data_IF_856188140071
#
_entry.id   IF_856188140071
#
_cell.length_a   1.000
_cell.length_b   1.000
_cell.length_c   1.000
_cell.angle_alpha   90.00
_cell.angle_beta   90.00
_cell.angle_gamma   90.00
#
_symmetry.space_group_name_H-M   'P 1'
#
loop_
_entity.id
_entity.type
_entity.pdbx_description
1 polymer ?
#
# COMPACT_ATOMS: atom_id res chain seq x y z
N UNK A 1 -1.24 -8.40 -29.92
CA UNK A 1 -1.39 -8.26 -28.03
C UNK A 1 0.13 -8.32 -27.82
N UNK A 2 0.71 -7.50 -27.85
CA UNK A 2 1.95 -7.82 -26.99
C UNK A 2 2.11 -8.27 -25.47
N UNK A 3 2.40 -9.46 -25.27
CA UNK A 3 2.72 -10.12 -23.31
C UNK A 3 3.30 -8.47 -22.97
N UNK A 4 2.78 -7.49 -22.05
CA UNK A 4 3.28 -6.49 -21.03
C UNK A 4 4.19 -7.59 -20.11
N UNK A 5 5.37 -7.22 -20.39
CA UNK A 5 6.29 -8.38 -19.48
C UNK A 5 6.65 -7.94 -18.35
N UNK A 6 6.00 -7.75 -17.12
CA UNK A 6 5.98 -6.82 -15.83
C UNK A 6 7.16 -7.49 -15.48
N UNK A 7 8.38 -7.15 -15.32
CA UNK A 7 9.53 -7.95 -15.09
C UNK A 7 8.98 -8.08 -13.64
N UNK A 8 9.13 -9.62 -12.94
CA UNK A 8 9.42 -9.93 -11.81
C UNK A 8 9.99 -9.07 -11.01
N UNK A 9 11.04 -8.13 -11.56
CA UNK A 9 12.08 -7.08 -11.12
C UNK A 9 10.87 -6.09 -9.96
N UNK A 10 9.97 -5.70 -10.95
CA UNK A 10 9.05 -4.78 -10.49
C UNK A 10 8.32 -5.30 -9.33
N UNK A 11 7.70 -6.13 -9.58
CA UNK A 11 6.71 -7.21 -8.15
C UNK A 11 7.64 -6.88 -6.94
N UNK A 12 9.36 -7.56 -6.92
CA UNK A 12 9.96 -7.08 -5.65
C UNK A 12 10.72 -6.24 -4.99
N UNK A 13 10.85 -5.10 -6.54
CA UNK A 13 11.71 -3.52 -6.14
C UNK A 13 10.11 -2.97 -5.92
N UNK A 14 8.96 -2.67 -6.31
CA UNK A 14 8.55 -1.42 -6.20
C UNK A 14 6.87 -2.26 -5.29
N UNK A 15 6.62 -3.43 -6.29
CA UNK A 15 5.05 -4.05 -5.36
C UNK A 15 5.14 -4.69 -3.97
N UNK A 16 6.20 -5.43 -3.74
CA UNK A 16 6.27 -6.19 -2.29
C UNK A 16 6.74 -4.46 -1.03
N UNK A 17 7.24 -3.42 -1.25
CA UNK A 17 7.65 -2.56 -0.67
C UNK A 17 5.91 -1.66 -0.54
N UNK A 18 5.06 -1.20 -1.51
CA UNK A 18 4.07 -0.69 -1.89
C UNK A 18 3.31 -1.49 -0.94
N UNK A 19 3.23 -2.92 -1.27
CA UNK A 19 1.76 -3.60 -0.47
C UNK A 19 2.55 -3.64 0.81
N UNK A 20 3.74 -3.42 1.19
CA UNK A 20 3.96 -3.77 3.35
C UNK A 20 3.72 -2.13 3.51
N UNK A 21 3.66 -0.96 2.72
CA UNK A 21 3.77 0.16 3.61
C UNK A 21 2.04 0.08 3.93
N UNK A 22 1.38 -0.55 2.54
CA UNK A 22 -0.35 -0.45 2.40
C UNK A 22 -0.97 -1.03 4.17
N UNK A 23 0.42 -2.12 4.25
CA UNK A 23 -0.03 -3.27 5.71
C UNK A 23 -0.06 -2.37 6.94
N UNK A 24 1.37 -1.67 6.89
CA UNK A 24 1.41 -0.63 7.64
C UNK A 24 0.80 -0.05 8.18
N UNK A 25 -0.02 0.67 6.88
CA UNK A 25 -0.73 1.83 7.42
C UNK A 25 -1.82 1.61 8.25
N UNK A 26 -2.27 0.47 7.57
CA UNK A 26 -3.75 -0.49 7.76
C UNK A 26 -3.96 -1.15 9.28
N UNK A 27 -2.27 -1.42 9.46
CA UNK A 27 -2.49 -2.04 11.30
C UNK A 27 -2.87 -0.90 11.81
N UNK A 28 -1.89 0.31 11.78
CA UNK A 28 -1.81 1.48 12.68
C UNK A 28 -3.22 2.08 12.70
N UNK A 29 -4.17 1.98 11.52
CA UNK A 29 -5.41 2.69 11.58
C UNK A 29 -6.62 1.78 12.32
N UNK A 30 -6.05 0.44 12.08
CA UNK A 30 -6.58 -0.71 12.98
C UNK A 30 -6.13 -0.85 14.26
N UNK A 31 -5.57 -0.18 14.83
CA UNK A 31 -4.54 -0.03 16.59
C UNK A 31 -3.86 -1.09 16.31
N UNK A 32 -3.78 -2.12 15.52
CA UNK A 32 -2.97 -3.57 15.40
C UNK A 32 -1.47 -3.54 15.86
N UNK A 33 -0.55 -3.77 16.41
CA UNK A 33 0.55 -3.85 17.03
C UNK A 33 1.50 -3.82 16.15
N UNK A 34 2.46 -3.48 15.26
CA UNK A 34 3.39 -3.55 14.43
C UNK A 34 4.14 -4.85 14.31
N UNK A 35 3.85 -5.66 14.15
CA UNK A 35 4.56 -6.86 13.69
C UNK A 35 5.39 -6.92 12.67
N UNK A 36 6.32 -6.29 12.06
CA UNK A 36 7.14 -6.28 10.96
C UNK A 36 7.37 -7.80 10.26
N UNK A 37 7.08 -9.15 10.86
CA UNK A 37 7.40 -10.24 10.45
C UNK A 37 5.53 -10.77 9.43
N UNK A 38 4.85 -10.37 10.36
CA UNK A 38 3.45 -9.99 10.09
C UNK A 38 3.41 -9.17 8.67
N UNK A 39 3.17 -8.45 9.29
CA UNK A 39 3.28 -7.00 8.14
C UNK A 39 4.17 -7.88 6.72
N UNK A 40 5.20 -8.16 6.51
CA UNK A 40 6.03 -8.61 5.39
C UNK A 40 5.39 -9.76 4.88
N UNK A 41 4.58 -10.58 5.77
CA UNK A 41 4.33 -11.56 5.49
C UNK A 41 2.54 -11.19 4.30
N UNK A 42 1.87 -10.40 5.02
CA UNK A 42 0.64 -10.18 4.23
C UNK A 42 0.93 -9.29 2.71
N UNK A 43 2.07 -7.99 3.40
CA UNK A 43 2.41 -7.80 1.81
C UNK A 43 2.82 -8.33 1.13
N UNK A 44 3.75 -8.92 1.04
CA UNK A 44 4.52 -10.31 0.08
C UNK A 44 3.27 -11.13 -0.39
N UNK A 45 2.14 -11.65 0.40
CA UNK A 45 1.01 -12.30 -0.27
C UNK A 45 0.76 -11.00 -1.14
N UNK A 46 0.04 -10.40 -1.20
CA UNK A 46 -0.50 -9.31 -1.35
C UNK A 46 -0.04 -8.84 -2.81
N UNK A 47 1.43 -8.22 -2.89
CA UNK A 47 2.15 -8.12 -3.75
C UNK A 47 2.23 -9.52 -4.78
N UNK A 48 2.29 -10.41 -4.26
CA UNK A 48 1.72 -11.63 -5.20
C UNK A 48 0.42 -11.68 -5.91
N UNK A 49 -0.35 -11.43 -5.36
CA UNK A 49 -1.63 -11.98 -5.63
C UNK A 49 -1.88 -10.88 -6.89
N UNK A 50 -1.34 -9.42 -6.42
CA UNK A 50 -1.58 -8.52 -7.27
C UNK A 50 -0.80 -9.06 -9.13
N UNK A 51 0.27 -9.30 -8.96
CA UNK A 51 1.21 -9.88 -9.85
C UNK A 51 -0.02 -10.88 -10.44
N UNK A 52 -0.30 -12.16 -9.73
CA UNK A 52 -1.05 -12.88 -10.35
C UNK A 52 -2.05 -12.60 -11.08
N UNK A 53 -3.14 -11.78 -10.60
CA UNK A 53 -4.10 -11.12 -11.31
C UNK A 53 -3.95 -10.07 -12.46
N UNK A 54 -2.40 -9.33 -12.70
CA UNK A 54 -2.03 -8.84 -13.61
C UNK A 54 -1.62 -9.69 -14.96
N UNK A 55 -1.22 -11.03 -14.73
CA UNK A 55 -1.31 -11.95 -16.08
C UNK A 55 -2.32 -12.25 -16.55
N UNK A 56 -3.56 -11.87 -15.72
CA UNK A 56 -4.55 -12.46 -16.24
C UNK A 56 -5.04 -10.84 -17.28
N UNK A 57 -6.14 -11.29 -18.62
CA UNK A 57 -6.60 -9.78 -18.85
C UNK A 57 -8.20 -9.51 -18.39
N UNK A 58 -7.72 -9.18 -17.29
CA UNK A 58 -8.79 -8.45 -16.94
C UNK A 58 -8.48 -6.77 -16.42
N UNK A 59 -9.65 -5.91 -16.26
CA UNK A 59 -9.59 -4.49 -16.65
C UNK A 59 -8.40 -3.83 -15.17
N UNK A 60 -7.99 -2.55 -15.20
CA UNK A 60 -7.01 -1.84 -14.04
C UNK A 60 -8.19 -1.57 -13.28
N UNK A 61 -7.58 -2.07 -12.10
CA UNK A 61 -8.52 -1.64 -10.41
C UNK A 61 -9.05 -2.81 -10.40
N UNK A 62 -9.19 -4.55 -11.04
CA UNK A 62 -9.75 -5.20 -10.10
C UNK A 62 -8.76 -5.88 -9.35
N UNK A 63 -7.63 -5.83 -9.98
CA UNK A 63 -6.37 -6.33 -8.31
C UNK A 63 -6.61 -5.57 -7.06
N UNK A 64 -6.96 -4.27 -7.07
CA UNK A 64 -7.15 -3.68 -5.94
C UNK A 64 -8.76 -4.01 -5.25
N UNK A 65 -9.27 -4.20 -5.34
CA UNK A 65 -10.49 -4.61 -4.68
C UNK A 65 -10.04 -6.18 -4.51
N UNK A 66 -9.35 -6.84 -5.05
CA UNK A 66 -8.90 -8.68 -4.47
C UNK A 66 -8.17 -8.27 -3.46
N UNK A 67 -7.50 -7.12 -3.34
CA UNK A 67 -6.53 -6.94 -2.54
C UNK A 67 -6.80 -6.21 -1.13
N UNK A 68 -8.10 -5.38 -1.35
CA UNK A 68 -8.72 -5.19 -0.19
C UNK A 68 -9.54 -5.92 0.37
N UNK A 69 -10.14 -7.02 -0.04
CA UNK A 69 -10.57 -8.11 0.12
C UNK A 69 -9.59 -9.09 1.09
N UNK A 70 -8.53 -9.62 0.87
CA UNK A 70 -7.63 -9.84 1.08
C UNK A 70 -6.74 -9.07 2.28
N UNK A 71 -6.60 -7.83 2.51
CA UNK A 71 -6.26 -7.21 3.20
C UNK A 71 -7.14 -6.91 4.71
N UNK A 72 -8.41 -6.84 4.10
CA UNK A 72 -9.70 -7.05 5.11
C UNK A 72 -9.89 -8.02 5.83
N UNK A 73 -10.00 -9.21 5.46
CA UNK A 73 -9.64 -11.06 6.01
C UNK A 73 -8.38 -10.83 6.54
N UNK A 74 -7.73 -10.30 6.15
CA UNK A 74 -6.10 -10.32 7.63
C UNK A 74 -6.50 -9.36 8.59
N UNK A 75 -6.87 -8.30 8.34
CA UNK A 75 -6.59 -7.46 9.66
C UNK A 75 -8.14 -7.96 10.28
N UNK A 76 -9.74 -8.16 10.20
CA UNK A 76 -10.13 -9.27 10.82
C UNK A 76 -9.98 -10.31 11.81
N UNK A 77 -8.86 -11.14 10.90
CA UNK A 77 -8.37 -12.51 11.59
C UNK A 77 -7.41 -11.72 12.78
N UNK A 78 -6.66 -10.63 12.70
CA UNK A 78 -5.47 -10.09 13.56
C UNK A 78 -5.69 -9.18 14.27
N UNK A 79 -6.95 -8.61 14.27
CA UNK A 79 -7.60 -7.53 14.66
C UNK A 79 -8.71 -7.90 15.53
N UNK A 80 -8.78 -9.40 16.25
CA UNK A 80 -9.66 -10.19 17.26
C UNK A 80 -11.24 -9.71 16.27
N UNK A 81 -11.31 -9.53 15.54
CA UNK A 81 -12.73 -9.52 15.01
C UNK A 81 -13.44 -8.16 14.72
N UNK A 82 -13.33 -6.95 15.04
CA UNK A 82 -13.61 -5.76 14.71
C UNK A 82 -14.04 -5.86 13.15
N UNK A 83 -14.88 -5.99 12.52
CA UNK A 83 -15.16 -6.02 11.54
C UNK A 83 -15.41 -4.80 10.87
N UNK A 84 -16.27 -3.50 11.68
CA UNK A 84 -16.10 -2.27 11.01
C UNK A 84 -14.68 -1.88 11.09
N UNK A 85 -13.71 -1.82 12.37
CA UNK A 85 -12.37 -0.97 12.42
C UNK A 85 -11.40 -1.73 11.18
N UNK A 86 -11.92 -3.03 10.56
CA UNK A 86 -10.83 -3.60 9.66
C UNK A 86 -11.26 -3.18 8.86
N UNK A 87 -12.48 -3.15 8.04
CA UNK A 87 -12.93 -2.58 6.66
C UNK A 87 -12.80 -1.08 6.53
N UNK A 88 -12.88 -0.05 7.75
CA UNK A 88 -12.24 1.55 7.65
C UNK A 88 -10.48 1.24 7.40
N UNK A 89 -10.20 0.50 8.36
CA UNK A 89 -8.59 0.65 7.96
C UNK A 89 -7.91 0.24 6.74
N UNK A 90 -9.14 -0.75 5.90
CA UNK A 90 -8.69 -1.54 4.94
C UNK A 90 -9.14 -0.39 3.29
N UNK A 91 -10.41 0.26 3.14
CA UNK A 91 -10.37 1.30 2.49
C UNK A 91 -9.26 2.47 2.77
N UNK A 92 -9.52 3.12 4.13
CA UNK A 92 -8.43 4.36 4.15
C UNK A 92 -7.48 4.02 4.00
N UNK A 93 -6.53 2.86 3.81
CA UNK A 93 -4.99 2.75 3.50
C UNK A 93 -5.36 2.98 2.11
N UNK A 94 -6.07 2.21 1.38
CA UNK A 94 -5.95 1.88 0.14
C UNK A 94 -6.46 3.23 -1.14
N UNK A 95 -7.51 4.07 -0.03
CA UNK A 95 -7.66 5.30 -0.94
C UNK A 95 -6.49 6.44 -0.56
N UNK A 96 -5.99 6.54 0.60
CA UNK A 96 -4.35 6.80 0.92
C UNK A 96 -3.53 6.32 -0.26
N UNK A 97 -3.29 5.13 -0.38
CA UNK A 97 -2.38 4.63 -1.38
C UNK A 97 -2.83 5.51 -2.77
N UNK A 98 -4.07 5.70 -3.57
CA UNK A 98 -4.47 5.48 -4.97
C UNK A 98 -3.92 7.00 -5.04
N UNK A 99 -4.60 8.36 -3.93
CA UNK A 99 -4.03 9.76 -3.83
C UNK A 99 -3.00 9.72 -3.84
N UNK A 100 -1.95 9.23 -3.47
CA UNK A 100 -0.47 9.32 -3.18
C UNK A 100 0.37 9.06 -4.23
N UNK A 101 -0.14 7.73 -5.19
CA UNK A 101 0.11 7.55 -6.29
C UNK A 101 -0.23 8.36 -7.25
N UNK A 102 -1.38 9.03 -7.68
CA UNK A 102 -2.15 9.50 -8.20
C UNK A 102 -1.47 11.31 -8.10
N UNK A 103 -1.03 11.71 -6.94
CA UNK A 103 -0.76 13.38 -6.75
C UNK A 103 0.93 13.03 -6.73
N UNK A 104 1.71 11.64 -6.74
CA UNK A 104 2.91 11.83 -7.07
C UNK A 104 3.16 11.78 -8.89
N UNK A 105 2.21 11.03 -9.27
CA UNK A 105 2.33 10.70 -11.22
C UNK A 105 2.12 11.86 -11.22
N UNK A 106 1.23 12.82 -11.12
CA UNK A 106 0.67 14.09 -11.79
C UNK A 106 1.87 14.92 -11.59
N UNK A 107 2.48 15.05 -10.23
CA UNK A 107 3.28 16.04 -10.05
C UNK A 107 4.56 15.36 -11.26
N UNK A 108 5.63 14.46 -10.85
CA UNK A 108 6.67 13.94 -11.63
C UNK A 108 6.54 13.85 -13.16
N UNK A 109 5.43 13.75 -13.60
CA UNK A 109 5.04 13.55 -14.91
C UNK A 109 5.20 14.96 -15.61
N UNK A 110 4.32 16.28 -14.63
CA UNK A 110 4.33 17.56 -14.88
C UNK A 110 6.06 17.74 -14.74
N UNK A 111 7.02 17.92 -13.73
CA UNK A 111 8.16 17.94 -13.53
C UNK A 111 8.98 17.28 -14.46
N UNK A 112 8.94 16.22 -14.96
CA UNK A 112 10.20 15.44 -15.68
C UNK A 112 9.72 15.37 -17.34
N UNK A 113 8.55 15.91 -17.64
CA UNK A 113 7.88 16.04 -19.10
C UNK A 113 7.87 14.83 -19.51
N UNK A 114 7.44 13.55 -18.42
CA UNK A 114 7.16 12.05 -19.18
C UNK A 114 5.82 11.85 -19.66
N UNK A 115 5.53 11.54 -20.86
CA UNK A 115 3.97 11.37 -21.27
C UNK A 115 3.84 9.29 -21.27
N UNK A 116 2.87 9.11 -20.97
CA UNK A 116 2.08 8.03 -20.55
C UNK A 116 2.35 6.85 -21.04
N UNK A 117 2.77 7.00 -22.77
CA UNK A 117 3.59 6.50 -23.65
C UNK A 117 4.95 6.05 -23.07
N UNK A 118 5.73 6.65 -22.50
CA UNK A 118 6.92 6.65 -22.33
C UNK A 118 7.35 5.28 -20.88
N UNK A 119 6.48 5.75 -19.71
CA UNK A 119 5.95 4.72 -19.18
C UNK A 119 5.75 3.38 -19.37
N UNK A 120 4.99 3.36 -20.47
CA UNK A 120 4.33 2.06 -20.76
C UNK A 120 5.59 1.44 -21.25
N UNK A 121 6.53 2.07 -22.15
CA UNK A 121 7.73 1.35 -22.62
C UNK A 121 8.96 0.97 -22.01
N UNK A 122 9.10 2.28 -21.29
CA UNK A 122 9.75 1.80 -20.26
C UNK A 122 9.97 1.23 -18.84
N UNK A 123 10.22 -0.03 -18.25
CA UNK A 123 9.90 -0.48 -17.08
C UNK A 123 10.12 0.25 -16.17
N UNK A 124 12.03 0.02 -16.58
CA UNK A 124 13.05 0.99 -15.53
C UNK A 124 12.12 2.31 -14.88
N UNK A 125 11.85 2.86 -15.77
CA UNK A 125 11.62 4.34 -15.38
C UNK A 125 10.21 4.73 -14.65
N UNK A 126 9.55 3.02 -15.08
CA UNK A 126 8.11 3.34 -14.28
C UNK A 126 8.05 2.63 -12.93
N UNK A 127 9.31 1.92 -12.44
CA UNK A 127 10.05 1.95 -11.32
C UNK A 127 10.51 3.17 -10.27
N UNK A 128 11.48 3.67 -11.06
CA UNK A 128 11.78 5.26 -10.69
C UNK A 128 10.79 5.94 -10.54
N UNK A 129 9.65 6.00 -11.50
CA UNK A 129 8.33 7.03 -10.89
C UNK A 129 7.55 6.48 -10.11
N UNK A 130 7.85 5.68 -10.12
CA UNK A 130 6.75 5.10 -8.98
C UNK A 130 7.05 4.49 -7.46
N UNK A 131 8.53 4.56 -7.10
CA UNK A 131 8.81 4.67 -6.10
C UNK A 131 8.77 5.54 -4.91
N UNK A 132 8.46 6.83 -5.16
CA UNK A 132 8.41 8.34 -4.75
C UNK A 132 7.46 8.48 -3.24
N UNK A 133 6.19 7.52 -3.97
CA UNK A 133 5.04 7.69 -3.47
C UNK A 133 4.97 6.69 -1.99
N UNK A 134 5.90 5.43 -2.15
CA UNK A 134 6.07 4.67 -1.67
C UNK A 134 6.64 4.94 -0.25
N UNK A 135 7.60 5.61 -0.17
CA UNK A 135 8.05 6.42 0.80
C UNK A 135 7.28 6.94 1.66
N UNK A 136 6.48 7.98 0.55
CA UNK A 136 5.31 8.94 1.44
C UNK A 136 4.64 8.12 2.19
N UNK A 137 4.19 7.32 1.56
CA UNK A 137 2.83 5.82 2.46
C UNK A 137 3.89 5.47 3.64
N UNK A 138 5.00 5.28 3.54
CA UNK A 138 5.42 4.66 5.28
C UNK A 138 5.80 5.68 5.75
N UNK A 139 6.41 6.83 5.28
CA UNK A 139 6.48 8.07 6.21
C UNK A 139 4.98 8.56 6.92
N UNK A 140 3.91 8.49 6.06
CA UNK A 140 2.75 8.24 6.64
C UNK A 140 2.15 7.74 7.87
N UNK A 141 2.44 6.26 7.17
CA UNK A 141 2.25 5.07 8.63
C UNK A 141 2.97 4.97 9.66
N UNK A 142 4.47 5.67 9.62
CA UNK A 142 5.29 5.96 11.11
C UNK A 142 4.90 7.11 11.23
N UNK A 143 4.32 8.13 10.75
CA UNK A 143 4.04 9.88 12.08
C UNK A 143 2.73 9.35 12.63
N UNK A 144 2.15 8.73 11.82
CA UNK A 144 0.41 8.08 12.36
C UNK A 144 0.90 7.02 13.53
N UNK A 145 1.72 5.64 13.51
CA UNK A 145 2.00 5.19 14.90
C UNK A 145 2.55 5.80 16.05
N UNK A 146 3.41 7.18 15.45
CA UNK A 146 4.56 7.98 16.39
C UNK A 146 3.18 8.53 17.15
N UNK A 147 2.12 9.22 16.66
CA UNK A 147 1.17 10.62 16.95
C UNK A 147 0.31 9.41 17.67
N UNK A 148 -0.31 8.27 17.74
CA UNK A 148 -1.31 7.65 18.07
C UNK A 148 -0.11 6.71 19.82
N UNK A 149 1.21 6.60 19.59
CA UNK A 149 1.77 6.32 20.67
C UNK A 149 2.10 7.21 21.88
N UNK A 150 2.17 8.56 21.22
CA UNK A 150 2.34 9.91 21.75
C UNK A 150 0.69 10.16 23.16
N UNK A 151 0.25 10.03 21.95
CA UNK A 151 -1.49 10.51 22.62
C UNK A 151 -1.68 8.97 23.99
N UNK A 152 -1.68 7.79 23.65
CA UNK A 152 -1.84 6.40 24.49
C UNK A 152 -0.69 7.51 25.63
N UNK A 153 0.64 7.07 26.02
CA UNK A 153 1.41 8.07 26.75
C UNK A 153 1.04 9.47 27.77
N UNK A 154 0.21 10.38 26.83
CA UNK A 154 0.10 11.09 27.71
C UNK A 154 -1.79 10.97 28.57
N UNK A 155 -2.57 10.34 27.92
CA UNK A 155 -3.63 9.72 28.61
C UNK A 155 -3.57 8.96 30.12
N UNK A 156 -1.98 8.55 30.21
CA UNK A 156 -2.03 7.80 31.56
C UNK A 156 -1.23 8.86 32.49
N UNK A 157 -0.97 10.11 32.37
CA UNK A 157 -0.59 11.09 32.91
C UNK A 157 -1.75 12.30 33.45
N UNK A 158 -2.82 12.16 32.67
CA UNK A 158 -4.07 12.98 33.67
C UNK A 158 -4.48 12.38 34.52
N UNK A 159 -4.39 12.45 35.84
CA UNK A 159 -4.57 12.18 37.55
C UNK A 159 -6.19 12.65 37.11
N UNK A 160 -7.42 11.68 37.30
CA UNK A 160 -8.70 11.93 37.83
C UNK A 160 -8.63 12.74 38.97
#
# INVERSE_FOLDING_TARGET
MRLIKIPLLALLLQGIPEQTAVVSLAFVIAGIPLKWKKILLIGTVLAVSAYIVRLFPIPFGFHTILLTVVLFISLTWLGKGDLGLSLIACLLSFLVLVTFEFVCLALLMSIIGVTPETLSNDSVVRIMIGEPHVLILFFSAFLLNKLQRKKLNNNEHKPL
#
